data_IF_238750708031
#
_entry.id   IF_238750708031
#
_cell.length_a   1.000
_cell.length_b   1.000
_cell.length_c   1.000
_cell.angle_alpha   90.00
_cell.angle_beta   90.00
_cell.angle_gamma   90.00
#
_symmetry.space_group_name_H-M   'P 1'
#
loop_
_entity.id
_entity.type
_entity.pdbx_description
1 polymer ?
#
# COMPACT_ATOMS: atom_id res chain seq x y z
N UNK A 1 -9.46 -41.72 -22.26
CA UNK A 1 -8.42 -41.52 -21.52
C UNK A 1 -7.65 -40.13 -21.40
N UNK A 2 -7.62 -39.32 -20.33
CA UNK A 2 -7.24 -38.50 -19.75
C UNK A 2 -5.66 -37.31 -20.22
N UNK A 3 -6.36 -36.26 -20.74
CA UNK A 3 -5.26 -35.56 -21.16
C UNK A 3 -5.18 -34.36 -19.74
N UNK A 4 -4.02 -34.66 -18.98
CA UNK A 4 -3.15 -34.16 -17.99
C UNK A 4 -2.50 -32.68 -18.70
N UNK A 5 -3.05 -32.05 -19.06
CA UNK A 5 -2.32 -30.62 -19.69
C UNK A 5 -2.28 -29.30 -18.50
N UNK A 6 -1.45 -28.54 -18.24
CA UNK A 6 -0.85 -27.23 -17.96
C UNK A 6 -1.57 -26.97 -16.35
N UNK A 7 -0.91 -27.25 -15.54
CA UNK A 7 -0.92 -26.61 -14.09
C UNK A 7 0.32 -26.56 -13.13
N UNK A 8 1.88 -26.33 -14.37
CA UNK A 8 3.05 -26.31 -13.34
C UNK A 8 4.39 -24.45 -13.97
N UNK A 9 2.93 -24.15 -14.84
CA UNK A 9 3.35 -22.98 -15.58
C UNK A 9 3.49 -21.58 -14.92
N UNK A 10 2.46 -21.37 -13.96
CA UNK A 10 1.83 -20.24 -13.94
C UNK A 10 2.97 -19.89 -12.39
N UNK A 11 2.91 -21.08 -11.51
CA UNK A 11 4.10 -20.68 -10.27
C UNK A 11 5.49 -19.79 -10.62
N UNK A 12 6.03 -20.20 -11.20
CA UNK A 12 7.46 -19.79 -12.43
C UNK A 12 7.19 -18.53 -12.51
N UNK A 13 6.44 -17.31 -12.51
CA UNK A 13 6.82 -16.42 -13.05
C UNK A 13 6.37 -15.08 -11.55
N UNK A 14 5.83 -15.74 -10.59
CA UNK A 14 5.61 -15.10 -9.16
C UNK A 14 6.89 -15.11 -8.46
N UNK A 15 7.91 -16.32 -8.45
CA UNK A 15 9.15 -16.61 -7.90
C UNK A 15 9.87 -15.24 -7.80
N UNK A 16 10.27 -14.50 -9.21
CA UNK A 16 11.07 -14.24 -9.74
C UNK A 16 10.60 -12.92 -9.43
N UNK A 17 9.55 -12.32 -9.36
CA UNK A 17 9.13 -11.25 -8.93
C UNK A 17 8.92 -10.56 -7.72
N UNK A 18 9.20 -11.42 -7.13
CA UNK A 18 9.50 -10.91 -4.97
C UNK A 18 11.19 -10.83 -4.79
N UNK A 19 12.24 -11.33 -6.14
CA UNK A 19 13.28 -10.93 -5.66
C UNK A 19 13.75 -9.73 -6.51
N UNK A 20 12.75 -9.00 -6.98
CA UNK A 20 13.71 -7.92 -7.64
C UNK A 20 13.05 -6.32 -7.14
N UNK A 21 12.34 -6.31 -6.27
CA UNK A 21 11.85 -5.09 -5.13
C UNK A 21 12.71 -4.10 -4.79
N UNK A 22 14.47 -4.67 -4.25
CA UNK A 22 14.97 -3.48 -3.16
C UNK A 22 15.94 -3.23 -4.06
N UNK A 23 16.28 -2.71 -5.33
CA UNK A 23 17.68 -2.31 -6.04
C UNK A 23 17.25 -1.30 -6.89
N UNK A 24 16.31 -0.43 -6.34
CA UNK A 24 16.43 1.27 -6.59
C UNK A 24 17.56 1.91 -6.01
N UNK A 25 18.49 2.14 -7.05
CA UNK A 25 19.60 3.08 -6.58
C UNK A 25 19.07 4.38 -7.10
N UNK A 26 18.33 5.33 -6.46
CA UNK A 26 18.05 6.68 -7.34
C UNK A 26 19.28 7.70 -6.14
N UNK A 27 19.73 8.69 -6.66
CA UNK A 27 20.49 9.39 -6.03
C UNK A 27 19.25 10.44 -4.35
N UNK A 28 19.32 10.03 -3.84
CA UNK A 28 18.73 10.96 -2.00
C UNK A 28 19.34 12.35 -2.30
N UNK A 29 19.15 13.26 -3.41
CA UNK A 29 18.41 14.31 -2.62
C UNK A 29 17.73 14.10 -1.64
N UNK A 30 17.62 15.24 -0.31
CA UNK A 30 17.32 14.55 1.01
C UNK A 30 15.84 15.16 1.26
N UNK A 31 14.65 14.95 0.07
CA UNK A 31 13.29 16.04 0.80
C UNK A 31 12.76 14.78 1.92
N UNK A 32 13.20 13.46 2.33
CA UNK A 32 12.72 12.97 3.17
C UNK A 32 12.66 13.42 4.62
N UNK A 33 13.33 14.37 5.44
CA UNK A 33 13.58 14.72 6.35
C UNK A 33 12.12 16.03 7.23
N UNK A 34 11.81 16.75 5.92
CA UNK A 34 10.38 17.64 6.15
C UNK A 34 9.18 16.77 5.61
N UNK A 35 9.07 15.99 5.20
CA UNK A 35 7.79 15.20 5.01
C UNK A 35 7.98 14.61 6.26
N UNK A 36 8.68 13.90 7.05
CA UNK A 36 8.53 13.08 7.87
C UNK A 36 7.72 13.85 9.56
N UNK A 37 8.59 15.30 9.42
CA UNK A 37 7.73 16.43 10.37
C UNK A 37 6.61 16.87 10.13
N UNK A 38 5.84 16.53 9.31
CA UNK A 38 4.61 16.93 8.41
C UNK A 38 3.44 15.85 8.80
N UNK A 39 4.41 14.79 8.92
CA UNK A 39 3.02 13.32 9.54
C UNK A 39 2.75 13.21 11.00
N UNK A 40 2.24 12.58 11.25
CA UNK A 40 1.03 12.37 10.88
C UNK A 40 -0.26 13.50 10.26
N UNK A 41 -0.70 12.74 8.71
CA UNK A 41 -1.42 14.28 8.32
C UNK A 41 -2.69 13.09 7.66
N UNK A 42 -4.07 13.83 7.53
CA UNK A 42 -5.22 13.58 7.00
C UNK A 42 -5.58 14.51 5.95
N UNK A 43 -6.14 14.13 4.90
CA UNK A 43 -6.77 15.01 4.02
C UNK A 43 -8.16 13.96 3.99
N UNK A 44 -9.08 14.95 3.34
CA UNK A 44 -10.77 14.28 3.64
C UNK A 44 -11.06 15.22 2.28
N UNK A 45 -12.30 14.80 1.34
CA UNK A 45 -12.95 15.58 0.88
C UNK A 45 -14.02 14.97 0.16
N UNK A 46 -15.46 15.73 0.03
CA UNK A 46 -16.56 14.86 -0.77
C UNK A 46 -16.70 15.80 -1.59
N UNK A 47 -17.54 14.73 -2.46
CA UNK A 47 -18.19 15.41 -3.94
C UNK A 47 -19.18 14.75 -4.37
N UNK A 48 -20.57 15.24 -4.89
CA UNK A 48 -22.05 14.07 -4.69
C UNK A 48 -22.00 13.28 -3.80
N UNK A 49 -22.08 11.71 -4.29
CA UNK A 49 -22.27 10.96 -2.89
C UNK A 49 -20.88 10.39 -2.90
N UNK A 50 -19.84 10.81 -3.17
CA UNK A 50 -18.82 10.24 -2.83
C UNK A 50 -18.03 10.77 -1.49
N UNK A 51 -17.30 10.44 -0.40
CA UNK A 51 -16.64 10.48 0.28
C UNK A 51 -15.53 10.13 0.12
N UNK A 52 -14.05 10.61 0.63
CA UNK A 52 -12.71 9.82 0.56
C UNK A 52 -12.35 10.21 1.75
N UNK A 53 -10.93 10.02 2.27
CA UNK A 53 -9.96 10.24 3.40
C UNK A 53 -8.92 9.47 2.89
N UNK A 54 -7.62 10.44 3.16
CA UNK A 54 -6.11 9.69 3.25
C UNK A 54 -5.20 10.14 4.16
N UNK A 55 -4.81 9.12 4.68
CA UNK A 55 -4.14 9.39 6.16
C UNK A 55 -3.07 8.48 6.07
N UNK A 56 -1.84 9.48 6.52
CA UNK A 56 -0.46 9.28 6.66
C UNK A 56 0.09 8.86 8.59
N UNK A 57 0.42 8.30 8.55
CA UNK A 57 0.91 8.37 10.11
C UNK A 57 1.61 7.26 10.32
N UNK A 58 2.54 7.41 11.51
CA UNK A 58 3.24 6.17 12.01
C UNK A 58 2.55 4.92 12.19
N UNK A 59 3.03 4.11 11.98
CA UNK A 59 2.60 2.18 12.49
C UNK A 59 2.54 2.63 14.20
N UNK A 60 1.60 1.87 14.61
CA UNK A 60 1.13 1.47 15.88
C UNK A 60 2.11 0.65 16.57
N UNK A 61 2.82 -0.01 17.72
CA UNK A 61 2.96 -0.86 18.08
C UNK A 61 2.60 -2.25 17.75
N UNK A 62 1.04 -2.76 17.91
CA UNK A 62 0.61 -3.41 17.68
C UNK A 62 0.32 -3.94 16.33
N UNK A 63 0.40 -3.02 15.35
CA UNK A 63 0.32 -3.03 13.98
C UNK A 63 2.29 -3.26 13.37
N UNK A 64 2.78 -3.23 13.98
CA UNK A 64 3.92 -3.17 13.96
C UNK A 64 4.45 -4.67 14.50
N UNK A 65 3.48 -5.40 15.25
CA UNK A 65 3.77 -6.55 16.32
C UNK A 65 3.50 -7.39 15.08
N UNK A 66 1.99 -7.37 14.67
CA UNK A 66 0.96 -7.97 13.33
C UNK A 66 2.41 -8.44 12.04
N UNK A 67 2.93 -6.99 11.83
CA UNK A 67 3.51 -6.78 10.27
C UNK A 67 5.15 -7.79 10.86
N UNK A 68 5.34 -7.67 11.82
CA UNK A 68 6.39 -8.64 12.40
C UNK A 68 6.33 -10.00 12.02
N UNK A 69 4.66 -10.28 12.34
CA UNK A 69 4.49 -11.86 12.47
C UNK A 69 4.17 -12.18 11.41
N UNK A 70 3.58 -11.46 10.35
CA UNK A 70 3.76 -11.64 8.70
C UNK A 70 5.21 -11.95 8.66
N UNK A 71 6.19 -11.21 8.68
CA UNK A 71 7.06 -10.92 7.78
C UNK A 71 8.06 -12.76 8.71
N UNK A 72 7.90 -12.88 9.60
CA UNK A 72 8.65 -14.70 9.91
C UNK A 72 7.32 -15.90 9.68
N UNK A 73 6.09 -15.76 9.12
CA UNK A 73 5.20 -16.29 8.58
C UNK A 73 5.78 -17.01 7.07
N UNK A 74 5.90 -15.15 6.30
CA UNK A 74 6.66 -15.38 5.36
C UNK A 74 8.03 -15.66 5.32
N UNK A 75 8.67 -15.53 5.79
CA UNK A 75 10.01 -16.15 5.78
C UNK A 75 9.86 -17.82 5.52
N UNK A 76 9.34 -18.58 6.86
CA UNK A 76 8.88 -19.61 6.94
C UNK A 76 8.60 -20.44 5.39
N UNK A 77 7.45 -19.75 4.96
CA UNK A 77 6.96 -20.11 3.80
C UNK A 77 8.06 -20.70 2.85
N UNK A 78 8.85 -19.20 2.22
CA UNK A 78 9.73 -18.82 1.55
C UNK A 78 11.21 -20.08 1.75
N UNK A 79 11.34 -20.22 3.03
CA UNK A 79 12.40 -20.98 3.26
C UNK A 79 12.08 -22.70 2.95
N UNK A 80 10.71 -22.96 3.27
CA UNK A 80 10.62 -24.71 3.27
C UNK A 80 10.27 -24.89 1.29
N UNK A 81 10.20 -23.93 0.78
CA UNK A 81 9.67 -24.12 -0.71
C UNK A 81 11.21 -23.71 -1.22
N UNK A 82 12.16 -22.73 -0.80
CA UNK A 82 13.51 -22.77 -1.31
C UNK A 82 14.28 -24.42 -1.34
N UNK A 83 14.00 -24.89 0.16
CA UNK A 83 14.35 -26.51 0.67
C UNK A 83 13.71 -27.70 -0.35
N UNK A 84 12.53 -27.30 -1.09
CA UNK A 84 12.07 -28.50 -1.95
C UNK A 84 12.91 -28.07 -3.56
N UNK A 85 13.22 -26.94 -3.75
CA UNK A 85 13.38 -26.14 -5.12
C UNK A 85 14.95 -26.65 -5.00
N UNK A 86 15.68 -27.25 -4.00
CA UNK A 86 17.12 -27.18 -4.04
C UNK A 86 17.79 -25.55 -4.35
N UNK A 87 17.52 -25.05 -4.24
CA UNK A 87 17.99 -23.59 -4.59
C UNK A 87 19.73 -23.36 -3.95
N UNK A 88 20.62 -22.64 -4.45
CA UNK A 88 21.93 -22.79 -3.92
C UNK A 88 21.85 -21.69 -2.60
N UNK A 89 22.49 -22.99 -1.53
CA UNK A 89 22.90 -21.88 -0.18
C UNK A 89 23.09 -20.24 -0.44
N UNK A 90 23.93 -20.13 -1.01
CA UNK A 90 24.22 -18.43 -1.04
C UNK A 90 22.64 -18.06 -0.80
N UNK A 91 21.74 -18.23 -2.24
CA UNK A 91 20.91 -17.25 -2.19
C UNK A 91 19.76 -17.57 -0.74
N UNK A 92 20.13 -18.44 -0.38
CA UNK A 92 18.91 -19.14 0.79
C UNK A 92 19.58 -18.07 2.18
N UNK A 93 20.83 -17.86 2.38
CA UNK A 93 21.60 -17.40 3.26
C UNK A 93 21.30 -15.71 2.87
N UNK A 94 20.96 -14.87 1.60
CA UNK A 94 21.40 -13.97 1.14
C UNK A 94 20.22 -13.41 1.56
N UNK A 95 18.90 -14.12 1.14
CA UNK A 95 17.00 -14.08 1.55
C UNK A 95 16.82 -14.04 3.15
N UNK A 96 17.50 -14.88 3.91
CA UNK A 96 17.36 -14.93 5.93
C UNK A 96 18.26 -13.57 6.12
N UNK A 97 19.05 -13.15 5.53
CA UNK A 97 19.61 -11.44 6.13
C UNK A 97 18.61 -10.86 5.51
N UNK A 98 18.12 -10.82 4.29
CA UNK A 98 16.84 -9.89 4.31
C UNK A 98 15.79 -9.77 4.95
N UNK A 99 15.33 -10.57 5.38
CA UNK A 99 13.95 -11.09 6.39
C UNK A 99 14.70 -10.16 8.26
N UNK A 100 15.59 -10.97 8.36
CA UNK A 100 16.32 -10.36 9.73
C UNK A 100 16.61 -9.11 9.36
N UNK A 101 16.94 -8.41 8.11
CA UNK A 101 17.12 -6.90 8.39
C UNK A 101 15.82 -6.45 8.32
N UNK A 102 14.74 -6.39 7.57
CA UNK A 102 13.60 -6.06 7.58
C UNK A 102 13.00 -6.46 8.97
N UNK A 103 12.95 -7.26 9.76
CA UNK A 103 12.40 -7.48 10.63
C UNK A 103 13.25 -6.83 12.30
N UNK A 104 14.49 -6.03 11.77
CA UNK A 104 15.16 -5.73 12.73
C UNK A 104 14.64 -4.01 12.45
N UNK A 105 14.67 -3.63 11.55
CA UNK A 105 14.43 -2.28 10.75
C UNK A 105 13.06 -1.80 10.92
N UNK A 106 12.13 -2.96 11.17
CA UNK A 106 10.68 -2.52 11.48
C UNK A 106 10.72 -2.26 13.22
N UNK A 107 11.12 -3.34 13.84
CA UNK A 107 11.54 -3.09 15.06
C UNK A 107 12.13 -2.01 15.63
N UNK A 108 13.07 -1.05 15.47
CA UNK A 108 14.16 -0.45 15.75
C UNK A 108 13.88 0.71 14.75
N UNK A 109 13.32 1.26 13.56
CA UNK A 109 12.76 3.00 13.01
C UNK A 109 11.08 2.94 12.98
N UNK A 110 10.99 4.02 12.51
CA UNK A 110 9.31 4.57 12.39
C UNK A 110 9.19 4.07 11.30
N UNK A 111 8.41 3.17 11.10
CA UNK A 111 7.56 2.67 9.81
C UNK A 111 6.21 3.73 9.81
N UNK A 112 5.68 4.09 8.23
CA UNK A 112 4.62 5.05 8.33
C UNK A 112 3.93 4.41 7.92
N UNK A 113 2.47 3.89 7.67
CA UNK A 113 1.61 3.28 6.99
C UNK A 113 0.22 4.67 6.30
N UNK A 114 0.46 4.07 4.91
CA UNK A 114 -0.64 5.05 3.99
C UNK A 114 -1.80 4.61 3.33
N UNK A 115 -2.68 4.95 3.90
CA UNK A 115 -4.14 4.62 4.13
C UNK A 115 -5.59 5.48 2.88
N UNK A 116 -5.78 5.14 2.01
CA UNK A 116 -6.63 5.74 1.55
C UNK A 116 -8.29 5.14 1.57
N UNK A 117 -9.52 5.46 2.51
CA UNK A 117 -10.50 5.13 2.74
C UNK A 117 -11.80 6.08 1.42
N UNK A 118 -12.72 5.24 1.33
CA UNK A 118 -13.78 6.22 0.91
C UNK A 118 -15.20 5.14 0.95
N UNK A 119 -15.88 5.63 0.36
CA UNK A 119 -17.65 5.44 0.41
C UNK A 119 -18.41 5.84 -0.44
N UNK A 120 -19.17 5.45 -1.22
CA UNK A 120 -20.00 5.92 -1.84
C UNK A 120 -21.27 5.71 -1.55
N UNK A 121 -21.96 6.72 -1.43
CA UNK A 121 -23.48 7.03 -0.48
C UNK A 121 -24.56 6.48 -1.59
N UNK A 122 -24.56 6.64 -2.69
CA UNK A 122 -25.80 6.32 -3.61
C UNK A 122 -25.84 4.88 -3.88
N UNK A 123 -26.94 4.36 -3.44
CA UNK A 123 -27.43 3.00 -3.87
C UNK A 123 -27.58 2.70 -5.42
N UNK A 124 -27.18 3.54 -6.16
CA UNK A 124 -27.56 2.78 -7.93
C UNK A 124 -26.24 3.03 -8.21
N UNK A 125 -25.01 3.66 -7.66
CA UNK A 125 -23.86 2.47 -8.49
C UNK A 125 -23.44 1.41 -7.08
N UNK A 126 -24.35 1.21 -6.26
CA UNK A 126 -23.65 0.23 -5.39
C UNK A 126 -23.03 -1.13 -5.88
N UNK A 127 -22.17 -1.47 -5.93
CA UNK A 127 -21.31 -3.22 -6.64
C UNK A 127 -21.04 -2.65 -8.05
N UNK A 128 -20.93 -1.33 -8.54
CA UNK A 128 -20.19 -1.05 -9.75
C UNK A 128 -18.96 -1.08 -9.24
N UNK A 129 -17.48 -1.45 -10.17
CA UNK A 129 -16.66 -1.50 -10.43
C UNK A 129 -16.12 0.30 -10.64
N UNK A 130 -15.13 0.79 -10.03
CA UNK A 130 -14.74 2.15 -10.60
C UNK A 130 -13.27 2.10 -10.10
N UNK A 131 -12.62 3.10 -11.00
CA UNK A 131 -10.97 3.84 -11.13
C UNK A 131 -10.63 4.63 -10.45
N UNK A 132 -10.33 4.63 -9.66
CA UNK A 132 -9.70 6.26 -8.64
C UNK A 132 -8.34 6.41 -8.53
N UNK A 133 -7.60 7.56 -8.24
CA UNK A 133 -6.56 8.61 -8.39
C UNK A 133 -5.94 9.10 -7.47
N UNK A 134 -5.27 9.15 -7.08
CA UNK A 134 -5.23 10.35 -6.18
C UNK A 134 -4.17 10.91 -6.67
N UNK A 135 -4.08 12.46 -6.35
CA UNK A 135 -3.24 13.69 -7.35
C UNK A 135 -2.86 14.26 -5.95
N UNK A 136 -1.64 14.95 -6.28
CA UNK A 136 -1.00 15.84 -5.42
C UNK A 136 -0.48 16.92 -6.41
N UNK A 137 -0.48 18.23 -6.47
CA UNK A 137 0.08 19.54 -7.50
C UNK A 137 0.43 18.96 -8.63
N UNK A 138 -1.14 18.42 -9.15
CA UNK A 138 -1.57 17.77 -10.40
C UNK A 138 -0.56 16.51 -10.79
N UNK A 139 0.27 15.80 -9.90
CA UNK A 139 0.77 15.00 -10.45
C UNK A 139 -0.10 13.77 -9.88
N UNK A 140 -0.17 12.39 -10.45
CA UNK A 140 -0.54 11.37 -9.84
C UNK A 140 0.39 10.75 -8.76
N UNK A 141 0.14 9.84 -7.51
CA UNK A 141 0.67 9.83 -6.64
C UNK A 141 0.56 8.40 -6.57
N UNK A 142 -1.30 8.01 -6.50
CA UNK A 142 -1.27 6.52 -6.05
C UNK A 142 -2.51 6.35 -7.05
N UNK A 143 -2.89 4.89 -7.05
CA UNK A 143 -4.25 5.02 -8.35
C UNK A 143 -4.46 3.15 -7.88
N UNK A 144 -5.82 3.02 -8.49
CA UNK A 144 -6.10 1.40 -8.22
C UNK A 144 -8.03 1.44 -8.63
N UNK A 145 -8.25 0.01 -8.64
CA UNK A 145 -9.62 -0.17 -9.21
C UNK A 145 -10.93 -0.94 -7.49
N UNK A 146 -11.50 -0.54 -7.55
CA UNK A 146 -12.38 -0.80 -6.65
C UNK A 146 -13.97 -0.89 -6.78
N UNK A 147 -14.32 -1.91 -6.31
CA UNK A 147 -16.31 -1.63 -6.26
C UNK A 147 -16.64 -0.29 -5.66
N UNK A 148 -17.53 0.07 -5.75
CA UNK A 148 -18.53 1.02 -5.30
C UNK A 148 -19.45 0.23 -4.21
N UNK A 149 -19.25 1.05 -2.75
CA UNK A 149 -20.25 0.37 -1.48
C UNK A 149 -20.47 1.48 -1.07
N UNK A 150 -21.42 1.66 -0.17
CA UNK A 150 -22.04 2.69 0.68
C UNK A 150 -21.80 1.98 2.58
N UNK A 151 -21.07 1.56 2.46
CA UNK A 151 -20.32 1.15 3.63
C UNK A 151 -18.56 1.70 3.33
N UNK A 152 -18.19 2.41 4.34
CA UNK A 152 -16.90 2.73 4.68
C UNK A 152 -15.56 1.46 4.23
N UNK A 153 -14.91 1.93 3.37
CA UNK A 153 -13.83 0.87 2.54
C UNK A 153 -12.87 1.16 2.74
N UNK A 154 -11.50 0.02 2.75
CA UNK A 154 -10.31 0.38 2.72
C UNK A 154 -10.02 0.11 1.26
N UNK A 155 -9.52 1.11 0.41
CA UNK A 155 -9.29 0.89 -0.97
C UNK A 155 -7.66 0.96 -1.38
N UNK A 156 -6.74 1.59 -0.29
CA UNK A 156 -5.56 1.51 -0.74
C UNK A 156 -4.48 1.30 1.01
N UNK A 157 -3.48 0.05 1.31
CA UNK A 157 -2.51 0.51 2.08
C UNK A 157 -1.76 0.41 1.97
N UNK A 158 -0.50 0.64 2.33
CA UNK A 158 0.68 0.52 2.16
C UNK A 158 1.75 1.10 3.30
N UNK A 159 2.55 -0.01 3.99
CA UNK A 159 3.37 0.95 5.08
C UNK A 159 4.80 1.14 4.13
N UNK A 160 6.02 1.82 4.41
CA UNK A 160 6.91 1.82 4.26
C UNK A 160 8.12 2.34 5.74
N UNK A 161 9.15 1.86 5.55
CA UNK A 161 10.51 2.16 6.56
C UNK A 161 10.98 2.94 5.96
N UNK A 162 11.71 4.23 7.21
CA UNK A 162 11.96 5.74 7.00
C UNK A 162 12.60 5.61 5.69
N UNK A 163 12.39 6.83 5.08
CA UNK A 163 12.63 7.15 3.54
C UNK A 163 11.75 8.15 3.44
N UNK A 164 11.64 7.99 1.69
CA UNK A 164 10.45 9.00 1.16
C UNK A 164 9.33 8.11 1.03
N UNK A 165 8.12 9.39 1.65
CA UNK A 165 7.15 8.20 1.90
C UNK A 165 6.22 7.83 0.66
N UNK A 166 5.04 6.77 0.29
CA UNK A 166 4.85 6.50 -0.62
C UNK A 166 3.30 7.64 -1.32
N UNK A 167 2.69 8.45 -0.60
CA UNK A 167 2.27 9.46 -0.45
C UNK A 167 2.89 10.12 0.55
N UNK A 168 3.39 11.27 0.48
CA UNK A 168 3.78 12.33 0.66
C UNK A 168 2.84 13.64 1.37
N UNK A 169 3.14 13.90 2.63
CA UNK A 169 2.46 15.42 2.89
C UNK A 169 2.05 16.44 1.86
N UNK A 170 0.61 16.56 1.64
CA UNK A 170 0.06 17.07 0.34
C UNK A 170 -0.32 18.11 1.21
N UNK A 171 -0.11 19.48 0.87
CA UNK A 171 -0.53 20.60 0.90
C UNK A 171 -2.38 21.20 0.58
N UNK A 172 -2.38 20.27 -0.82
CA UNK A 172 -3.48 20.03 -1.69
C UNK A 172 -3.53 18.48 -2.51
N UNK A 173 -4.88 18.17 -2.56
CA UNK A 173 -5.03 16.93 -3.19
C UNK A 173 -6.27 16.79 -3.94
N UNK A 174 -6.51 15.99 -4.82
CA UNK A 174 -7.67 15.55 -5.04
C UNK A 174 -7.76 14.29 -5.65
N UNK A 175 -9.07 13.67 -5.49
CA UNK A 175 -9.02 12.45 -6.03
C UNK A 175 -10.15 12.19 -7.31
N UNK A 176 -9.56 11.86 -7.75
CA UNK A 176 -10.30 11.18 -9.27
C UNK A 176 -11.25 9.87 -9.35
N UNK A 177 -12.14 10.22 -9.75
CA UNK A 177 -12.94 8.71 -9.28
C UNK A 177 -13.76 8.39 -10.64
N UNK A 178 -13.48 7.45 -11.34
CA UNK A 178 -13.85 7.22 -13.03
C UNK A 178 -14.92 5.74 -13.12
N UNK A 179 -15.73 5.82 -13.07
CA UNK A 179 -17.20 4.85 -13.27
C UNK A 179 -18.06 5.07 -14.55
N UNK A 180 -17.50 3.77 -15.37
CA UNK A 180 -18.08 4.16 -16.89
C UNK A 180 -17.41 5.21 -17.73
N UNK A 181 -18.23 5.92 -18.25
CA UNK A 181 -18.28 7.49 -18.36
C UNK A 181 -18.31 8.62 -18.05
N UNK A 182 -18.28 8.22 -16.76
CA UNK A 182 -18.63 9.45 -15.65
C UNK A 182 -17.24 9.90 -14.84
N UNK A 183 -16.93 11.09 -14.75
CA UNK A 183 -16.07 11.25 -13.63
C UNK A 183 -16.02 12.28 -12.87
N UNK A 184 -15.61 12.11 -11.39
CA UNK A 184 -15.87 12.76 -10.32
C UNK A 184 -14.74 13.26 -9.48
N UNK A 185 -14.31 14.45 -9.98
CA UNK A 185 -13.21 14.81 -9.13
C UNK A 185 -13.37 15.52 -7.45
N UNK A 186 -12.55 15.21 -6.80
CA UNK A 186 -12.97 15.45 -5.59
C UNK A 186 -12.00 16.17 -5.08
N UNK A 187 -12.17 17.74 -4.39
CA UNK A 187 -11.16 18.40 -3.80
C UNK A 187 -10.85 17.50 -2.48
N UNK A 188 -9.79 17.44 -2.01
CA UNK A 188 -9.33 16.90 -1.00
C UNK A 188 -8.03 18.39 0.15
N UNK A 189 -8.99 18.37 0.99
CA UNK A 189 -8.71 19.05 2.22
C UNK A 189 -8.29 18.77 3.68
N UNK A 190 -6.86 19.31 3.85
CA UNK A 190 -5.97 19.16 5.02
C UNK A 190 -6.66 19.52 6.02
N UNK A 191 -6.99 18.11 6.82
CA UNK A 191 -7.72 17.70 8.06
C UNK A 191 -6.37 17.70 9.15
N UNK A 192 -6.57 18.79 10.28
CA UNK A 192 -5.86 18.51 11.53
C UNK A 192 -6.20 16.64 11.93
N UNK A 193 -4.78 15.87 12.14
CA UNK A 193 -5.10 14.44 12.40
C UNK A 193 -5.92 14.20 13.35
N UNK A 194 -7.16 13.80 13.51
CA UNK A 194 -7.38 13.19 14.18
C UNK A 194 -7.76 11.52 13.81
N UNK A 195 -7.65 10.58 14.96
CA UNK A 195 -8.07 9.47 14.64
C UNK A 195 -9.24 8.72 14.39
N UNK A 196 -10.05 9.54 13.55
CA UNK A 196 -11.27 8.68 13.09
C UNK A 196 -10.64 8.54 11.84
N UNK A 197 -10.63 7.61 12.31
CA UNK A 197 -11.10 6.11 11.36
C UNK A 197 -12.54 6.44 10.98
N UNK A 198 -12.74 6.70 10.23
CA UNK A 198 -14.31 6.14 9.27
C UNK A 198 -14.88 5.17 9.96
N UNK A 199 -15.72 5.04 11.02
CA UNK A 199 -16.17 4.18 11.99
C UNK A 199 -17.75 3.87 11.78
#
# INVERSE_FOLDING_TARGET
>A
MKTAGNRRLSAFAALLGALLLLSGCYPADNPGKEEREQTPYSLYGQAGDWEVSCVVRAMTPAEKEEELANLREQQELVEAELAEQKIDEETCRQLKEQYERTAQNLEEKTAYVSLVNGVCRSGETAGESFDWQLNGSGVKIVAGTQTASTEPGLWYSSYQMDGRLFIPPLAEGEMVITIGDETVTIPLTYEAYTEKVLS
#
